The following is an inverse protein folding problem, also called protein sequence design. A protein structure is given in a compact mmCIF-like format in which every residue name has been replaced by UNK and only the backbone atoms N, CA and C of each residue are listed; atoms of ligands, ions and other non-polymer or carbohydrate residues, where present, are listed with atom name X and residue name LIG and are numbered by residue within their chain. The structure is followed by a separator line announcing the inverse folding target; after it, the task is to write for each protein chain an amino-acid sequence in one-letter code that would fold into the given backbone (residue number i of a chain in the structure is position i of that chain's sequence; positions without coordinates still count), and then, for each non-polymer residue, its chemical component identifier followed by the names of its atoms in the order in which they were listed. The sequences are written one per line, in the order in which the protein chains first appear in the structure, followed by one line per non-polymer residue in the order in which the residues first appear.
data_IF_591621262094
#
_entry.id   IF_591621262094
#
_cell.length_a   1.000
_cell.length_b   1.000
_cell.length_c   1.000
_cell.angle_alpha   90.00
_cell.angle_beta   90.00
_cell.angle_gamma   90.00
#
_symmetry.space_group_name_H-M   'P 1'
#
loop_
_entity.id
_entity.type
_entity.pdbx_description
1 polymer ?
#
# COMPACT_ATOMS: atom_id res chain seq x y z
N UNK A 1 31.43 -12.02 -63.04
CA UNK A 1 29.97 -12.30 -62.43
C UNK A 1 29.35 -11.18 -63.17
N UNK A 2 28.10 -12.03 -63.04
CA UNK A 2 27.02 -10.59 -63.86
C UNK A 2 25.95 -9.77 -62.78
N UNK A 3 26.53 -8.53 -63.13
CA UNK A 3 25.81 -7.33 -62.34
C UNK A 3 24.79 -8.05 -61.55
N UNK A 4 23.64 -8.08 -62.45
CA UNK A 4 22.05 -8.83 -62.22
C UNK A 4 22.33 -9.85 -60.59
N UNK A 5 23.36 -10.57 -61.10
CA UNK A 5 23.56 -11.44 -59.43
C UNK A 5 23.78 -10.79 -58.28
N UNK A 6 24.67 -9.65 -58.38
CA UNK A 6 25.00 -9.28 -57.52
C UNK A 6 23.49 -8.10 -56.89
N UNK A 7 23.09 -7.51 -57.68
CA UNK A 7 21.92 -6.90 -57.17
C UNK A 7 20.79 -7.38 -56.86
N UNK A 8 20.68 -8.90 -57.02
CA UNK A 8 19.67 -9.57 -56.74
C UNK A 8 20.08 -9.88 -55.24
N UNK A 9 21.34 -10.52 -54.92
CA UNK A 9 21.62 -10.99 -53.99
C UNK A 9 21.79 -9.52 -52.75
N UNK A 10 22.09 -8.64 -53.44
CA UNK A 10 22.05 -7.44 -52.37
C UNK A 10 20.36 -7.23 -52.04
N UNK A 11 19.53 -7.13 -52.27
CA UNK A 11 17.98 -7.02 -52.35
C UNK A 11 18.14 -7.88 -51.26
N UNK A 12 18.15 -9.35 -51.72
CA UNK A 12 17.87 -10.42 -50.86
C UNK A 12 18.21 -10.32 -49.26
N UNK A 13 19.67 -10.10 -49.21
CA UNK A 13 20.06 -9.32 -47.80
C UNK A 13 19.51 -8.73 -47.06
N UNK A 14 18.77 -7.22 -47.81
CA UNK A 14 18.25 -5.83 -47.29
C UNK A 14 16.91 -6.83 -46.72
N UNK A 15 16.30 -7.31 -48.07
CA UNK A 15 15.15 -8.04 -46.99
C UNK A 15 14.99 -8.97 -45.67
N UNK A 16 16.01 -9.60 -45.88
CA UNK A 16 16.62 -10.81 -44.54
C UNK A 16 16.93 -9.86 -43.27
N UNK A 17 17.65 -8.50 -43.66
CA UNK A 17 18.00 -7.67 -42.78
C UNK A 17 16.42 -6.97 -41.99
N UNK A 18 15.87 -6.31 -42.49
CA UNK A 18 14.23 -5.88 -42.47
C UNK A 18 13.55 -6.49 -41.95
N UNK A 19 13.70 -7.76 -42.23
CA UNK A 19 12.67 -8.43 -42.09
C UNK A 19 12.83 -9.48 -40.25
N UNK A 20 14.48 -9.47 -40.04
CA UNK A 20 14.65 -10.02 -39.00
C UNK A 20 15.02 -8.48 -37.83
N UNK A 21 14.86 -7.20 -38.42
CA UNK A 21 14.39 -5.90 -37.28
C UNK A 21 13.15 -6.37 -37.52
N UNK A 22 12.00 -6.73 -38.24
CA UNK A 22 10.54 -6.50 -37.97
C UNK A 22 10.36 -7.48 -36.61
N UNK A 23 10.91 -8.51 -37.09
CA UNK A 23 10.84 -9.83 -35.90
C UNK A 23 11.42 -9.78 -34.38
N UNK A 24 11.88 -8.70 -34.37
CA UNK A 24 12.96 -8.03 -33.30
C UNK A 24 12.06 -6.80 -32.35
N UNK A 25 11.53 -6.11 -33.13
CA UNK A 25 10.75 -4.89 -32.80
C UNK A 25 9.12 -6.07 -32.49
N UNK A 26 8.59 -6.66 -33.42
CA UNK A 26 7.44 -7.15 -32.99
C UNK A 26 7.11 -8.19 -31.51
N UNK A 27 8.83 -9.06 -31.64
CA UNK A 27 9.01 -9.35 -30.29
C UNK A 27 9.07 -8.25 -29.30
N UNK A 28 9.62 -7.63 -29.36
CA UNK A 28 9.33 -6.61 -28.02
C UNK A 28 7.89 -5.86 -27.60
N UNK A 29 7.10 -5.81 -29.00
CA UNK A 29 5.80 -4.89 -28.65
C UNK A 29 5.23 -5.87 -27.73
N UNK A 30 5.47 -7.47 -28.44
CA UNK A 30 4.00 -8.28 -27.95
C UNK A 30 4.64 -8.89 -26.53
N UNK A 31 5.70 -8.47 -26.07
CA UNK A 31 6.12 -8.77 -24.62
C UNK A 31 5.38 -7.73 -23.93
N UNK A 32 5.78 -6.43 -24.75
CA UNK A 32 4.86 -5.27 -24.30
C UNK A 32 3.34 -5.31 -23.67
N UNK A 33 2.51 -5.93 -24.91
CA UNK A 33 1.11 -5.95 -24.73
C UNK A 33 0.89 -7.48 -23.73
N UNK A 34 1.59 -8.26 -24.08
CA UNK A 34 1.18 -9.04 -22.64
C UNK A 34 1.37 -8.87 -21.45
N UNK A 35 2.53 -8.00 -20.75
CA UNK A 35 2.76 -7.08 -19.63
C UNK A 35 1.67 -6.51 -19.46
N UNK A 36 1.26 -5.64 -20.19
CA UNK A 36 -0.18 -4.56 -19.69
C UNK A 36 -1.36 -5.04 -19.99
N UNK A 37 -1.46 -6.56 -20.68
CA UNK A 37 -3.14 -7.31 -20.99
C UNK A 37 -2.92 -7.86 -19.41
N UNK A 38 -1.78 -8.54 -19.19
CA UNK A 38 -1.49 -8.88 -17.72
C UNK A 38 -2.01 -7.89 -16.60
N UNK A 39 -1.31 -6.77 -16.56
CA UNK A 39 -1.61 -5.60 -15.66
C UNK A 39 -3.04 -5.05 -15.84
N UNK A 40 -3.69 -5.75 -16.73
CA UNK A 40 -4.87 -5.17 -16.85
C UNK A 40 -6.15 -5.65 -16.51
N UNK A 41 -5.37 -7.02 -16.51
CA UNK A 41 -6.33 -8.23 -15.98
C UNK A 41 -5.99 -8.35 -14.57
N UNK A 42 -5.02 -7.83 -14.03
CA UNK A 42 -4.35 -7.89 -12.53
C UNK A 42 -5.72 -6.46 -12.00
N UNK A 43 -5.70 -4.86 -12.54
CA UNK A 43 -6.56 -4.52 -12.00
C UNK A 43 -8.38 -5.22 -11.84
N UNK A 44 -8.93 -6.28 -12.90
CA UNK A 44 -10.00 -6.48 -13.08
C UNK A 44 -10.35 -7.30 -12.06
N UNK A 45 -9.34 -7.89 -11.16
CA UNK A 45 -9.30 -8.79 -10.09
C UNK A 45 -9.34 -8.62 -9.00
N UNK A 46 -8.40 -7.63 -9.08
CA UNK A 46 -7.71 -7.25 -7.58
C UNK A 46 -8.76 -6.46 -6.69
N UNK A 47 -8.94 -6.67 -5.10
CA UNK A 47 -9.84 -5.47 -4.35
C UNK A 47 -9.03 -4.47 -4.34
N UNK A 48 -8.93 -3.41 -4.67
CA UNK A 48 -8.25 -1.93 -4.27
C UNK A 48 -8.97 -1.37 -3.01
N UNK A 49 -8.08 -1.48 -2.07
CA UNK A 49 -7.75 -1.37 -0.37
C UNK A 49 -7.74 -0.19 -0.14
N UNK A 50 -8.14 0.55 0.38
CA UNK A 50 -7.76 2.04 1.52
C UNK A 50 -7.75 1.61 3.66
N UNK A 51 -6.24 2.34 3.60
CA UNK A 51 -6.50 2.13 4.79
C UNK A 51 -6.33 3.66 5.28
N UNK A 52 -7.31 4.03 6.37
CA UNK A 52 -7.05 5.13 7.01
C UNK A 52 -7.28 5.69 8.56
N UNK A 53 -6.25 5.75 9.38
CA UNK A 53 -6.07 5.99 10.73
C UNK A 53 -7.11 7.49 10.91
N UNK A 54 -7.80 7.41 12.02
CA UNK A 54 -8.32 8.28 12.73
C UNK A 54 -8.76 8.38 13.93
N UNK A 55 -8.52 9.95 14.94
CA UNK A 55 -8.35 10.05 15.61
C UNK A 55 -10.24 9.91 16.50
N UNK A 56 -10.21 9.22 17.73
CA UNK A 56 -11.25 9.01 18.48
C UNK A 56 -11.55 9.45 19.69
N UNK A 57 -11.34 10.70 20.23
CA UNK A 57 -11.37 11.39 21.45
C UNK A 57 -9.65 10.63 21.77
N UNK A 58 -9.59 10.51 23.12
CA UNK A 58 -8.13 9.54 23.18
C UNK A 58 -7.71 8.63 22.89
N UNK A 59 -8.44 7.74 21.81
CA UNK A 59 -8.06 6.69 20.96
C UNK A 59 -7.60 6.74 19.83
N UNK A 60 -7.32 5.87 18.84
CA UNK A 60 -7.30 5.90 17.64
C UNK A 60 -8.29 4.86 16.68
N UNK A 61 -8.71 4.63 15.69
CA UNK A 61 -9.50 3.63 14.88
C UNK A 61 -9.00 3.41 13.77
N UNK A 62 -8.82 2.44 13.10
CA UNK A 62 -8.15 2.40 11.97
C UNK A 62 -9.49 1.76 10.72
N UNK A 63 -10.00 2.52 9.74
CA UNK A 63 -11.10 2.51 9.10
C UNK A 63 -10.56 1.52 7.52
N UNK A 64 -10.50 0.45 7.68
CA UNK A 64 -10.42 -0.54 6.22
C UNK A 64 -11.43 -0.66 5.41
N UNK A 65 -10.84 0.23 3.87
CA UNK A 65 -12.22 0.69 2.68
C UNK A 65 -11.79 -0.90 1.74
N UNK A 66 -12.63 -1.44 1.60
CA UNK A 66 -12.76 -2.05 0.16
C UNK A 66 -13.34 -0.94 -0.70
N UNK A 67 -12.87 -0.01 -1.99
CA UNK A 67 -13.66 0.58 -2.20
C UNK A 67 -13.62 -0.25 -4.16
N UNK A 68 -13.45 -0.82 -4.26
CA UNK A 68 -14.03 -2.15 -5.32
C UNK A 68 -15.55 -2.30 -5.69
N UNK A 69 -15.94 -2.24 -6.54
CA UNK A 69 -17.21 -2.26 -6.76
C UNK A 69 -17.64 -4.14 -7.02
N UNK A 70 -16.62 -4.43 -7.56
CA UNK A 70 -16.99 -6.19 -8.13
C UNK A 70 -15.75 -7.04 -6.81
N UNK A 71 -14.59 -6.56 -6.32
CA UNK A 71 -14.02 -7.87 -5.98
C UNK A 71 -14.29 -7.70 -4.58
N UNK A 72 -14.21 -8.99 -3.67
CA UNK A 72 -13.87 -9.31 -2.40
C UNK A 72 -12.75 -9.14 -1.71
N UNK A 73 -12.25 -8.97 -0.48
CA UNK A 73 -11.08 -9.83 0.19
C UNK A 73 -11.95 -10.99 1.11
N UNK A 74 -11.21 -12.08 1.16
CA UNK A 74 -11.79 -13.57 2.09
C UNK A 74 -10.79 -13.02 3.30
N UNK A 75 -9.77 -12.81 3.36
CA UNK A 75 -8.97 -12.26 5.17
C UNK A 75 -7.77 -10.91 4.61
N UNK A 76 -8.10 -10.61 5.71
CA UNK A 76 -7.01 -9.45 6.19
C UNK A 76 -6.47 -9.39 7.51
N UNK A 77 -4.65 -8.93 7.29
CA UNK A 77 -3.90 -9.12 8.65
C UNK A 77 -3.56 -7.94 7.98
N UNK A 78 -3.56 -7.13 9.60
CA UNK A 78 -3.49 -5.65 10.46
C UNK A 78 -1.77 -5.89 10.95
N UNK A 79 -0.86 -5.14 10.44
CA UNK A 79 -0.04 -4.93 11.31
C UNK A 79 0.52 -3.71 11.41
N UNK A 80 0.79 -3.46 13.35
CA UNK A 80 0.24 -1.50 13.37
C UNK A 80 2.00 -1.59 14.38
N UNK A 81 2.76 -0.35 14.09
CA UNK A 81 3.60 0.26 14.73
C UNK A 81 3.06 1.61 15.22
N UNK A 82 3.56 1.68 16.66
CA UNK A 82 3.23 2.90 17.04
C UNK A 82 4.83 3.34 17.45
N UNK A 83 4.78 5.01 17.07
CA UNK A 83 6.17 5.12 18.14
C UNK A 83 5.37 6.63 18.51
N UNK A 84 5.82 6.99 20.00
CA UNK A 84 4.93 7.95 20.28
C UNK A 84 6.91 8.58 21.71
N UNK A 85 7.07 9.88 21.20
CA UNK A 85 8.10 10.41 21.72
C UNK A 85 7.70 11.89 22.14
N UNK A 86 7.82 12.06 23.98
CA UNK A 86 7.98 13.68 24.41
C UNK A 86 8.72 13.74 25.05
N UNK A 87 8.74 15.59 25.21
CA UNK A 87 9.98 16.19 25.84
C UNK A 87 11.18 15.96 25.27
N UNK A 88 11.81 16.12 23.95
CA UNK A 88 12.98 15.84 22.77
C UNK A 88 13.57 14.62 23.74
N UNK A 89 12.59 13.14 23.21
CA UNK A 89 12.62 11.78 23.73
C UNK A 89 13.30 11.50 25.13
N UNK A 90 12.72 12.06 26.20
CA UNK A 90 12.94 12.10 27.34
C UNK A 90 11.70 11.07 27.81
N UNK A 91 10.76 11.11 27.32
CA UNK A 91 9.39 9.63 26.97
C UNK A 91 9.28 9.31 25.63
N UNK A 92 9.79 7.99 25.47
CA UNK A 92 9.69 7.16 24.74
C UNK A 92 8.89 6.27 24.43
N UNK A 93 7.77 5.58 23.53
CA UNK A 93 7.32 4.12 23.58
C UNK A 93 7.26 3.44 22.09
N UNK A 94 7.48 2.56 21.97
CA UNK A 94 7.53 2.43 20.85
C UNK A 94 7.00 0.25 21.25
N UNK A 95 6.17 0.69 20.28
CA UNK A 95 5.04 -0.97 20.21
C UNK A 95 4.94 -1.37 18.40
N UNK A 96 6.27 -2.65 18.12
CA UNK A 96 6.38 -2.92 16.74
C UNK A 96 5.26 -4.53 17.03
N UNK A 97 4.66 -4.97 15.80
CA UNK A 97 4.14 -5.89 15.50
C UNK A 97 3.04 -6.57 16.24
N UNK A 98 2.09 -5.14 16.79
CA UNK A 98 0.54 -5.63 17.06
C UNK A 98 0.47 -6.37 15.55
N UNK A 99 -0.58 -7.23 15.69
CA UNK A 99 -1.28 -7.63 14.50
C UNK A 99 -3.04 -7.96 14.97
N UNK A 100 -3.44 -7.35 13.87
CA UNK A 100 -4.64 -7.58 13.96
C UNK A 100 -5.25 -8.95 12.88
N UNK A 101 -5.67 -9.82 12.55
CA UNK A 101 -6.86 -10.85 11.96
C UNK A 101 -8.06 -10.24 12.03
N UNK A 102 -8.32 -10.69 10.64
CA UNK A 102 -9.98 -10.46 10.40
C UNK A 102 -10.30 -10.67 9.21
N UNK A 103 -11.82 -11.34 8.75
CA UNK A 103 -11.86 -12.33 7.48
C UNK A 103 -12.73 -11.70 6.48
N UNK A 104 -13.78 -11.81 5.73
CA UNK A 104 -14.09 -11.32 4.68
C UNK A 104 -14.66 -9.96 4.58
N UNK A 105 -14.58 -9.32 3.69
CA UNK A 105 -14.40 -7.65 3.04
C UNK A 105 -14.88 -7.38 2.29
N UNK A 106 -16.13 -7.52 2.02
CA UNK A 106 -16.88 -7.21 0.69
C UNK A 106 -16.52 -6.07 -0.18
N UNK A 107 -17.40 -5.95 -1.61
CA UNK A 107 -16.93 -5.52 -2.20
C UNK A 107 -18.13 -3.42 -1.97
N UNK A 108 -16.98 -2.94 -1.78
CA UNK A 108 -17.96 -1.44 -1.63
C UNK A 108 -17.93 -1.31 0.10
N UNK A 109 -17.32 -2.49 1.04
CA UNK A 109 -17.56 -2.34 2.57
C UNK A 109 -15.94 -1.72 3.11
N UNK A 110 -16.91 -1.14 3.96
CA UNK A 110 -16.23 -0.56 5.34
C UNK A 110 -15.96 -1.40 6.35
N UNK A 111 -14.81 -1.77 7.11
CA UNK A 111 -14.25 -2.15 8.45
C UNK A 111 -13.73 -1.23 9.27
N UNK A 112 -14.13 -1.31 10.02
CA UNK A 112 -14.04 -0.33 11.69
C UNK A 112 -13.13 -1.30 12.62
N UNK A 113 -12.00 -0.88 12.48
CA UNK A 113 -10.88 -1.92 13.94
C UNK A 113 -10.76 -0.60 14.78
N UNK A 114 -10.99 -1.31 15.63
CA UNK A 114 -10.13 -0.03 17.46
C UNK A 114 -9.63 -1.17 17.77
N UNK A 115 -7.83 -1.07 17.27
CA UNK A 115 -6.92 -1.97 17.75
C UNK A 115 -6.89 -1.89 19.82
N UNK A 116 -7.34 -2.83 20.43
CA UNK A 116 -7.67 -2.48 22.05
C UNK A 116 -6.28 -2.27 22.54
N UNK A 117 -4.88 -3.13 22.02
CA UNK A 117 -3.65 -2.94 22.23
C UNK A 117 -2.71 -1.49 22.27
N UNK A 118 -3.21 -1.29 21.13
CA UNK A 118 -2.60 0.25 20.35
C UNK A 118 -2.87 0.96 21.22
N UNK A 119 -4.58 0.86 21.17
CA UNK A 119 -5.28 1.92 22.67
C UNK A 119 -4.85 2.10 23.62
N UNK A 120 -4.38 0.99 24.53
CA UNK A 120 -4.06 0.56 25.56
C UNK A 120 -2.50 1.41 26.00
N UNK A 121 -1.70 1.20 25.11
CA UNK A 121 -0.24 1.80 25.08
C UNK A 121 -0.62 3.11 24.56
N UNK A 122 -1.55 4.00 23.73
CA UNK A 122 -1.69 5.02 24.03
C UNK A 122 -2.15 5.75 25.01
N UNK A 123 -3.08 5.28 25.82
CA UNK A 123 -3.65 5.44 27.16
C UNK A 123 -2.56 6.02 28.54
N UNK A 124 -1.47 4.85 28.68
CA UNK A 124 -0.64 4.97 29.36
C UNK A 124 0.52 5.63 28.90
N UNK A 125 0.26 6.51 27.69
CA UNK A 125 1.17 7.57 27.03
C UNK A 125 0.67 9.09 27.30
N UNK A 126 -0.56 8.88 27.67
CA UNK A 126 -1.29 10.44 28.08
C UNK A 126 -0.98 11.43 28.93
N UNK A 127 -0.68 10.22 29.86
CA UNK A 127 0.05 11.44 31.26
C UNK A 127 1.28 12.01 31.00
N UNK A 128 2.09 11.43 30.23
CA UNK A 128 3.68 11.79 29.69
C UNK A 128 3.45 12.67 28.61
N UNK A 129 2.43 12.25 28.20
CA UNK A 129 2.58 13.74 26.64
C UNK A 129 1.45 15.08 27.05
N UNK A 130 0.91 14.73 28.63
CA UNK A 130 0.31 16.20 28.48
C UNK A 130 1.61 16.92 29.51
N UNK A 131 2.36 16.75 30.03
CA UNK A 131 3.75 17.34 30.46
C UNK A 131 4.19 18.34 29.74
N UNK A 132 4.27 18.04 28.55
CA UNK A 132 5.29 18.25 27.54
C UNK A 132 4.34 19.09 26.28
N UNK A 133 5.31 20.44 25.97
CA UNK A 133 4.52 21.34 24.84
C UNK A 133 4.13 19.97 24.15
N UNK A 134 2.81 20.56 23.03
CA UNK A 134 2.76 19.49 21.65
C UNK A 134 3.51 19.78 20.70
N UNK A 135 4.45 20.82 20.62
CA UNK A 135 5.29 21.04 19.66
C UNK A 135 7.09 19.74 20.06
N UNK A 136 6.94 19.48 21.13
CA UNK A 136 7.83 18.90 21.33
C UNK A 136 7.27 16.95 21.47
N UNK A 137 6.31 16.22 20.80
CA UNK A 137 5.26 15.34 20.93
C UNK A 137 5.39 15.19 19.41
N UNK A 138 5.58 13.71 19.25
CA UNK A 138 5.69 13.09 17.87
C UNK A 138 5.36 11.61 18.48
N UNK A 139 3.75 11.26 17.66
CA UNK A 139 2.93 10.30 17.50
C UNK A 139 3.12 9.87 16.13
N UNK A 140 3.43 8.89 16.25
CA UNK A 140 3.00 8.07 14.73
C UNK A 140 2.97 6.88 14.47
N UNK A 141 1.57 6.42 13.83
CA UNK A 141 0.96 4.81 13.60
C UNK A 141 1.11 4.90 12.55
N UNK A 142 2.21 3.81 12.51
CA UNK A 142 1.87 2.98 11.08
C UNK A 142 0.99 1.64 11.10
N UNK A 143 -0.12 1.75 9.77
CA UNK A 143 -0.55 0.41 9.45
C UNK A 143 0.03 -0.28 8.95
N UNK A 144 0.21 -1.36 8.26
CA UNK A 144 -0.05 -2.19 7.03
C UNK A 144 -0.99 -2.99 7.12
N UNK A 145 -1.82 -3.12 5.61
CA UNK A 145 -2.58 -4.29 5.69
C UNK A 145 -2.58 -5.14 4.60
N UNK A 146 -2.12 -6.48 4.93
CA UNK A 146 -2.04 -7.16 3.73
C UNK A 146 -3.07 -8.23 3.64
N UNK A 147 -4.19 -8.03 2.26
CA UNK A 147 -5.16 -8.83 2.18
C UNK A 147 -5.03 -9.45 1.08
N UNK A 148 -5.66 -10.64 1.19
CA UNK A 148 -5.71 -12.14 0.84
C UNK A 148 -6.80 -11.74 -0.28
N UNK A 149 -6.96 -11.72 -1.54
CA UNK A 149 -8.13 -12.06 -2.64
C UNK A 149 -8.56 -13.47 -2.40
N UNK A 150 -10.05 -13.69 -2.72
CA UNK A 150 -10.26 -14.96 -2.16
C UNK A 150 -9.82 -16.17 -3.54
N UNK A 151 -9.50 -15.70 -4.79
CA UNK A 151 -9.03 -16.42 -5.96
C UNK A 151 -7.74 -16.81 -5.55
N UNK A 152 -7.41 -17.89 -5.75
CA UNK A 152 -6.15 -18.70 -5.24
C UNK A 152 -4.96 -18.48 -5.93
N UNK A 153 -4.94 -17.52 -7.39
CA UNK A 153 -3.64 -17.43 -8.11
C UNK A 153 -3.43 -15.85 -8.03
N UNK A 154 -4.13 -15.30 -7.47
CA UNK A 154 -3.89 -13.65 -6.64
C UNK A 154 -3.07 -13.42 -6.00
N UNK A 155 -2.06 -12.00 -6.18
CA UNK A 155 -1.22 -11.61 -5.04
C UNK A 155 -2.22 -11.30 -4.26
N UNK A 156 -1.30 -11.48 -2.97
CA UNK A 156 -1.61 -10.37 -1.79
C UNK A 156 -1.68 -8.71 -2.23
N UNK A 157 -3.10 -8.01 -1.53
CA UNK A 157 -3.04 -6.27 -2.11
C UNK A 157 -2.32 -5.79 -0.58
N UNK A 158 -1.30 -5.24 -0.55
CA UNK A 158 -0.57 -4.67 0.11
C UNK A 158 -0.60 -3.10 0.76
N UNK A 159 -1.14 -2.38 1.49
CA UNK A 159 -1.40 -1.11 1.64
C UNK A 159 -1.00 -0.37 2.69
N UNK A 160 -0.70 0.75 3.08
CA UNK A 160 -0.10 1.20 4.00
C UNK A 160 -1.15 2.45 4.64
N UNK A 161 -1.23 2.92 5.88
CA UNK A 161 -1.84 3.93 6.62
C UNK A 161 -0.96 4.65 7.33
N UNK A 162 -0.91 5.88 7.41
CA UNK A 162 0.20 6.36 8.56
C UNK A 162 -0.70 7.56 8.84
N UNK A 163 -0.95 7.41 10.07
CA UNK A 163 -0.90 8.89 11.04
C UNK A 163 -0.94 9.65 11.88
N UNK A 164 -0.12 10.79 11.50
CA UNK A 164 0.67 11.84 12.56
C UNK A 164 -0.35 12.41 13.52
N UNK A 165 0.08 12.69 14.68
CA UNK A 165 -0.86 12.80 16.15
C UNK A 165 -0.14 13.37 16.85
N UNK A 166 -0.91 14.97 17.24
CA UNK A 166 -0.58 15.55 18.39
C UNK A 166 -1.67 15.37 19.43
N UNK A 167 -1.01 15.08 20.86
CA UNK A 167 -2.09 15.54 21.92
C UNK A 167 -2.26 17.11 22.52
N UNK A 168 -3.57 17.48 22.40
CA UNK A 168 -4.11 19.01 22.35
C UNK A 168 -5.45 19.15 22.74
N UNK A 169 -5.28 19.98 23.59
CA UNK A 169 -6.99 20.07 23.87
C UNK A 169 -7.67 18.87 24.64
N UNK A 170 -6.67 18.04 25.53
CA UNK A 170 -7.27 16.90 25.85
C UNK A 170 -7.71 16.00 25.08
N UNK A 171 -7.21 15.76 23.95
CA UNK A 171 -7.78 15.27 22.50
C UNK A 171 -6.17 14.84 22.13
N UNK A 172 -6.47 13.44 21.25
CA UNK A 172 -5.71 13.36 19.71
C UNK A 172 -6.08 14.35 18.48
N UNK A 173 -5.27 14.85 18.41
CA UNK A 173 -5.75 15.42 17.08
C UNK A 173 -4.37 15.02 15.81
N UNK A 174 -4.79 14.62 14.36
CA UNK A 174 -4.44 14.39 13.62
C UNK A 174 -4.04 15.28 13.08
N UNK A 175 -2.81 15.38 12.74
CA UNK A 175 -1.25 16.55 11.90
C UNK A 175 -0.87 15.72 10.48
N UNK A 176 -0.55 17.24 9.69
CA UNK A 176 -0.18 16.98 8.80
C UNK A 176 1.48 16.60 9.09
N UNK A 177 1.95 15.23 8.33
CA UNK A 177 3.44 14.28 8.76
C UNK A 177 3.93 15.63 8.23
N UNK A 178 5.72 15.12 9.12
CA UNK A 178 6.61 16.18 8.60
C UNK A 178 7.25 15.72 7.37
N UNK A 179 7.32 16.99 6.48
CA UNK A 179 7.25 17.14 4.72
C UNK A 179 9.20 16.59 4.72
#
# INVERSE_FOLDING_TARGET
MDWKFTVTTLVALLAVLISWRARREVKVASKATLELQSRLEHYQHFPIIQVSIVPNGHKVKVILTNVSAQNAVSSYKLRFILRITAGKSTFSVSKEDYVYNGGFLGPNSVEEISPAEINDCIADAISPLQKYPSEQNHFVLRVYAECTPPHPKSEKVIEQGVGYFAYENNQLKLVPGPK
#
